data_IF_004588869152
#
_entry.id   IF_004588869152
#
_cell.length_a   1.000
_cell.length_b   1.000
_cell.length_c   1.000
_cell.angle_alpha   90.00
_cell.angle_beta   90.00
_cell.angle_gamma   90.00
#
_symmetry.space_group_name_H-M   'P 1'
#
loop_
_entity.id
_entity.type
_entity.pdbx_description
1 polymer ?
#
# COMPACT_ATOMS: atom_id res chain seq x y z
N UNK A 1 2.43 -0.40 -34.75
CA UNK A 1 1.38 -1.03 -33.30
C UNK A 1 1.66 0.14 -32.32
N UNK A 2 3.11 0.10 -31.39
CA UNK A 2 3.32 0.78 -30.23
C UNK A 2 3.04 2.47 -30.05
N UNK A 3 3.16 2.78 -31.58
CA UNK A 3 2.90 4.40 -32.21
C UNK A 3 1.79 4.81 -31.36
N UNK A 4 0.95 4.12 -32.49
CA UNK A 4 -0.70 3.94 -32.54
C UNK A 4 -1.98 4.29 -31.48
N UNK A 5 -1.03 3.10 -30.77
CA UNK A 5 -1.69 2.55 -29.51
C UNK A 5 -1.30 4.07 -28.08
N UNK A 6 -0.32 4.46 -28.16
CA UNK A 6 -0.05 5.71 -27.47
C UNK A 6 -0.83 7.15 -27.72
N UNK A 7 -0.90 7.18 -29.14
CA UNK A 7 -1.23 8.35 -29.49
C UNK A 7 -2.42 7.97 -29.51
N UNK A 8 -3.51 6.98 -29.70
CA UNK A 8 -4.60 6.39 -29.21
C UNK A 8 -4.97 7.03 -28.11
N UNK A 9 -4.67 7.01 -27.20
CA UNK A 9 -4.79 6.85 -25.62
C UNK A 9 -4.09 8.48 -25.20
N UNK A 10 -3.69 9.27 -25.73
CA UNK A 10 -2.53 10.69 -25.89
C UNK A 10 -4.08 11.33 -26.08
N UNK A 11 -4.53 11.27 -27.16
CA UNK A 11 -6.09 11.73 -27.95
C UNK A 11 -7.20 11.50 -27.03
N UNK A 12 -7.45 10.29 -26.88
CA UNK A 12 -8.46 9.79 -25.80
C UNK A 12 -8.65 10.53 -24.66
N UNK A 13 -7.26 10.27 -23.86
CA UNK A 13 -7.20 11.39 -22.68
C UNK A 13 -7.47 12.42 -22.92
N UNK A 14 -6.88 13.26 -23.83
CA UNK A 14 -7.03 14.53 -23.83
C UNK A 14 -8.62 14.56 -24.18
N UNK A 15 -8.98 14.33 -24.97
CA UNK A 15 -10.84 14.49 -25.74
C UNK A 15 -11.78 14.41 -24.58
N UNK A 16 -11.26 13.36 -23.51
CA UNK A 16 -12.09 13.23 -22.10
C UNK A 16 -12.35 13.82 -21.27
N UNK A 17 -10.89 14.35 -21.24
CA UNK A 17 -10.62 15.17 -20.13
C UNK A 17 -11.56 16.52 -20.52
N UNK A 18 -11.11 16.81 -21.62
CA UNK A 18 -11.84 18.10 -22.03
C UNK A 18 -13.47 18.17 -21.70
N UNK A 19 -14.27 17.07 -22.59
CA UNK A 19 -15.42 16.40 -21.81
C UNK A 19 -15.52 16.68 -20.66
N UNK A 20 -15.24 16.19 -19.72
CA UNK A 20 -15.68 16.17 -18.18
C UNK A 20 -15.38 17.83 -17.61
N UNK A 21 -14.53 18.17 -18.01
CA UNK A 21 -14.35 19.80 -17.47
C UNK A 21 -15.46 20.52 -17.87
N UNK A 22 -15.95 20.10 -19.72
CA UNK A 22 -17.26 20.65 -20.08
C UNK A 22 -18.42 20.23 -19.05
N UNK A 23 -18.73 19.16 -19.00
CA UNK A 23 -19.76 18.73 -18.44
C UNK A 23 -20.12 19.23 -17.03
N UNK A 24 -18.85 19.15 -15.97
CA UNK A 24 -19.14 19.54 -14.58
C UNK A 24 -19.59 21.09 -14.83
N UNK A 25 -18.81 21.42 -15.44
CA UNK A 25 -18.75 23.37 -15.95
C UNK A 25 -20.50 23.68 -16.40
N UNK A 26 -20.65 22.89 -17.05
CA UNK A 26 -22.00 22.92 -17.42
C UNK A 26 -23.22 22.65 -16.44
N UNK A 27 -23.00 21.54 -15.83
CA UNK A 27 -23.66 20.84 -15.03
C UNK A 27 -23.96 21.28 -13.07
N UNK A 28 -22.45 21.54 -12.65
CA UNK A 28 -22.36 21.47 -11.33
C UNK A 28 -20.86 22.80 -11.37
N UNK A 29 -20.89 24.27 -11.46
CA UNK A 29 -19.75 24.77 -11.81
C UNK A 29 -19.02 25.35 -10.10
N UNK A 30 -19.91 25.18 -9.08
CA UNK A 30 -19.62 25.25 -7.51
C UNK A 30 -18.72 23.66 -7.15
N UNK A 31 -18.92 22.47 -7.49
CA UNK A 31 -18.40 21.24 -6.89
C UNK A 31 -17.58 21.14 -8.29
N UNK A 32 -16.06 21.15 -8.34
CA UNK A 32 -15.65 20.89 -9.28
C UNK A 32 -14.86 19.39 -9.48
N UNK A 33 -16.04 18.13 -9.64
CA UNK A 33 -16.01 17.05 -9.37
C UNK A 33 -14.83 16.15 -10.69
N UNK A 34 -14.52 16.66 -11.78
CA UNK A 34 -13.73 16.95 -12.68
C UNK A 34 -12.15 16.30 -12.14
N UNK A 35 -11.76 16.80 -10.88
CA UNK A 35 -10.67 17.33 -10.13
C UNK A 35 -10.89 15.18 -9.72
N UNK A 36 -11.45 14.72 -9.58
CA UNK A 36 -10.71 13.32 -9.49
C UNK A 36 -10.25 12.42 -10.50
N UNK A 37 -11.39 11.84 -11.61
CA UNK A 37 -10.95 11.84 -12.76
C UNK A 37 -9.68 12.04 -13.83
N UNK A 38 -9.63 13.44 -13.72
CA UNK A 38 -8.53 13.80 -14.31
C UNK A 38 -6.98 13.29 -14.35
N UNK A 39 -6.47 13.17 -12.70
CA UNK A 39 -5.34 12.67 -12.92
C UNK A 39 -4.94 11.46 -13.39
N UNK A 40 -5.88 10.64 -13.61
CA UNK A 40 -6.13 8.78 -13.70
C UNK A 40 -5.94 9.18 -15.18
N UNK A 41 -6.42 10.05 -15.99
CA UNK A 41 -6.43 9.92 -17.32
C UNK A 41 -5.10 10.48 -17.95
N UNK A 42 -4.77 11.62 -17.10
CA UNK A 42 -3.37 11.62 -17.44
C UNK A 42 -2.05 10.43 -17.19
N UNK A 43 -2.53 9.76 -16.02
CA UNK A 43 -1.32 8.87 -15.71
C UNK A 43 -1.68 7.82 -16.80
N UNK A 44 -2.67 7.55 -17.37
CA UNK A 44 -3.15 6.58 -18.65
C UNK A 44 -1.59 6.78 -19.88
N UNK A 45 -1.63 7.70 -20.40
CA UNK A 45 -0.48 7.55 -21.84
C UNK A 45 0.45 7.49 -21.03
N UNK A 46 1.13 7.99 -19.64
CA UNK A 46 2.33 7.89 -18.95
C UNK A 46 2.72 6.65 -18.63
N UNK A 47 1.77 5.79 -18.06
CA UNK A 47 1.99 4.57 -17.86
C UNK A 47 2.09 3.11 -18.69
N UNK A 48 1.33 3.84 -20.21
CA UNK A 48 1.27 3.06 -21.16
C UNK A 48 2.87 3.82 -22.05
N UNK A 49 3.34 4.20 -22.21
CA UNK A 49 4.96 5.29 -22.69
C UNK A 49 5.79 4.38 -21.85
N UNK A 50 5.46 4.49 -20.13
CA UNK A 50 6.67 3.80 -19.73
C UNK A 50 6.55 2.16 -19.62
N UNK A 51 5.58 1.62 -19.51
CA UNK A 51 5.70 0.06 -20.07
C UNK A 51 6.44 -0.07 -20.49
N UNK A 52 5.75 0.57 -22.07
CA UNK A 52 6.55 0.54 -23.64
C UNK A 52 7.93 0.21 -23.49
N UNK A 53 8.51 1.68 -22.94
CA UNK A 53 10.36 1.67 -22.69
C UNK A 53 10.44 1.20 -21.70
N UNK A 54 9.95 0.78 -21.03
CA UNK A 54 10.30 -0.28 -19.92
C UNK A 54 10.65 0.45 -18.67
N UNK A 55 10.74 1.94 -18.33
CA UNK A 55 11.06 2.92 -17.42
C UNK A 55 10.08 2.76 -15.91
N UNK A 56 9.71 1.59 -16.07
CA UNK A 56 9.16 1.83 -14.45
C UNK A 56 9.22 2.72 -13.44
N UNK A 57 10.45 2.69 -13.15
CA UNK A 57 11.01 3.80 -12.33
C UNK A 57 10.45 5.77 -12.57
N UNK A 58 10.57 5.30 -14.03
CA UNK A 58 10.09 7.40 -14.60
C UNK A 58 8.54 7.33 -13.97
N UNK A 59 7.38 6.10 -14.44
CA UNK A 59 5.88 5.87 -13.85
C UNK A 59 6.32 6.17 -12.39
N UNK A 60 6.85 5.35 -11.34
CA UNK A 60 6.58 5.24 -10.14
C UNK A 60 6.86 7.07 -9.67
N UNK A 61 7.82 7.40 -10.17
CA UNK A 61 8.61 8.83 -9.71
C UNK A 61 7.12 10.08 -10.03
N UNK A 62 6.49 10.31 -11.59
CA UNK A 62 5.52 11.20 -12.14
C UNK A 62 4.12 10.56 -11.48
N UNK A 63 4.03 9.30 -11.38
CA UNK A 63 2.83 8.99 -10.30
C UNK A 63 3.03 9.40 -9.26
N UNK A 64 4.00 9.18 -8.73
CA UNK A 64 3.77 9.53 -6.81
C UNK A 64 3.62 10.85 -7.03
N UNK A 65 4.05 12.06 -7.65
CA UNK A 65 4.04 13.22 -7.61
C UNK A 65 2.36 13.97 -8.10
N UNK A 66 2.05 13.35 -8.97
CA UNK A 66 0.31 13.33 -9.65
C UNK A 66 -0.12 12.72 -8.64
N UNK A 67 -0.17 11.70 -7.43
CA UNK A 67 -1.18 11.44 -6.68
C UNK A 67 -0.99 12.60 -5.22
N UNK A 68 0.48 12.48 -5.22
CA UNK A 68 0.45 13.34 -3.74
C UNK A 68 -0.26 14.99 -4.54
N UNK A 69 -0.42 15.87 -5.75
CA UNK A 69 -0.68 16.63 -5.67
C UNK A 69 -2.07 16.85 -5.32
N UNK A 70 -2.88 15.73 -6.38
CA UNK A 70 -4.25 15.29 -6.23
C UNK A 70 -5.13 15.12 -4.50
N UNK A 71 -4.19 14.45 -3.54
CA UNK A 71 -4.49 14.76 -2.57
C UNK A 71 -4.17 15.57 -1.80
N UNK A 72 -2.92 16.21 -1.73
CA UNK A 72 -3.49 17.72 -1.40
C UNK A 72 -4.27 18.71 -2.07
N UNK A 73 -4.78 18.92 -2.75
CA UNK A 73 -5.73 19.67 -3.72
C UNK A 73 -6.83 19.38 -3.33
N UNK A 74 -7.68 17.65 -2.72
CA UNK A 74 -8.71 17.58 -2.63
C UNK A 74 -8.74 17.75 -1.05
N UNK A 75 -7.92 17.50 0.05
CA UNK A 75 -7.42 18.01 1.19
C UNK A 75 -7.82 19.29 1.83
N UNK A 76 -7.14 20.38 0.95
CA UNK A 76 -7.05 21.61 1.20
C UNK A 76 -8.61 22.19 0.38
N UNK A 77 -9.59 21.82 -0.42
CA UNK A 77 -10.66 21.80 -0.39
C UNK A 77 -11.61 21.75 0.16
N UNK A 78 -11.30 20.27 0.85
CA UNK A 78 -12.67 19.75 1.54
C UNK A 78 -12.73 19.77 2.62
N UNK A 79 -11.43 19.70 3.20
CA UNK A 79 -10.99 19.58 4.85
C UNK A 79 -9.59 20.19 5.16
N UNK A 80 -9.59 21.53 5.38
CA UNK A 80 -8.51 21.93 5.25
C UNK A 80 -7.46 21.75 6.70
N UNK A 81 -8.56 21.84 7.89
CA UNK A 81 -8.50 21.46 9.19
C UNK A 81 -7.49 20.35 9.83
N UNK A 82 -7.81 19.26 8.92
CA UNK A 82 -7.72 18.10 9.15
C UNK A 82 -6.43 17.39 8.04
N UNK A 83 -5.31 17.25 7.82
CA UNK A 83 -4.13 16.94 6.84
C UNK A 83 -4.48 15.99 6.76
N UNK A 84 -5.37 14.96 5.86
CA UNK A 84 -5.34 13.56 5.93
C UNK A 84 -4.21 13.33 4.55
N UNK A 85 -4.29 14.11 4.03
CA UNK A 85 -3.03 13.80 2.98
C UNK A 85 -1.95 12.69 3.32
N UNK A 86 -1.12 13.48 4.38
CA UNK A 86 -0.16 12.96 5.43
C UNK A 86 -0.56 11.43 5.60
N UNK A 87 -1.70 11.05 5.46
CA UNK A 87 -1.84 9.52 5.63
C UNK A 87 -1.45 8.63 4.31
N UNK A 88 -1.59 9.44 3.73
CA UNK A 88 -1.38 8.36 2.28
C UNK A 88 0.20 8.49 1.56
N UNK A 89 1.18 9.34 2.35
CA UNK A 89 2.25 10.09 1.68
C UNK A 89 3.23 9.03 1.85
N UNK A 90 2.80 8.44 2.83
CA UNK A 90 4.10 7.21 3.40
C UNK A 90 4.27 6.13 2.26
N UNK A 91 2.86 5.29 2.01
CA UNK A 91 3.00 4.68 0.73
C UNK A 91 3.64 5.24 -0.66
N UNK A 92 2.61 6.60 -0.65
CA UNK A 92 2.94 7.04 -1.82
C UNK A 92 4.76 7.72 -2.41
N UNK A 93 5.10 7.82 -1.34
CA UNK A 93 6.86 8.39 -1.48
C UNK A 93 7.45 7.20 -1.34
N UNK A 94 7.24 6.04 -1.00
CA UNK A 94 7.83 4.23 -0.51
C UNK A 94 7.57 4.12 -1.90
N UNK A 95 6.86 4.17 -2.90
CA UNK A 95 6.73 3.47 -4.41
C UNK A 95 7.54 3.87 -5.07
N UNK A 96 8.28 5.21 -5.69
CA UNK A 96 9.50 5.19 -6.29
C UNK A 96 11.09 5.30 -5.97
N UNK A 97 10.92 5.15 -4.35
CA UNK A 97 11.98 4.37 -3.48
C UNK A 97 12.10 3.28 -3.92
N UNK A 98 11.34 2.42 -3.45
CA UNK A 98 11.42 1.30 -3.81
C UNK A 98 11.57 0.69 -5.46
N UNK A 99 11.07 1.38 -6.50
CA UNK A 99 11.22 0.98 -7.87
C UNK A 99 12.40 1.41 -8.24
N UNK A 100 13.48 2.91 -7.46
CA UNK A 100 14.43 2.78 -7.54
C UNK A 100 15.44 2.19 -7.12
N UNK A 101 15.30 1.41 -6.01
CA UNK A 101 16.17 0.22 -5.46
C UNK A 101 15.91 -0.58 -6.18
N UNK A 102 14.84 -1.23 -7.08
CA UNK A 102 14.90 -2.00 -8.29
C UNK A 102 15.09 -3.42 -7.72
N UNK A 103 16.15 -4.44 -7.66
CA UNK A 103 16.82 -5.29 -7.26
C UNK A 103 16.77 -6.01 -5.59
N UNK A 104 17.61 -4.42 -5.17
CA UNK A 104 18.21 -4.43 -3.52
C UNK A 104 16.92 -4.61 -2.47
N UNK A 105 15.69 -4.13 -3.21
CA UNK A 105 14.27 -4.30 -2.31
C UNK A 105 14.44 -5.78 -2.04
N UNK A 106 14.99 -6.43 -2.48
CA UNK A 106 14.73 -8.56 -2.32
C UNK A 106 15.51 -8.53 -0.94
N UNK A 107 16.36 -7.15 -0.12
CA UNK A 107 17.41 -7.21 0.83
C UNK A 107 16.57 -7.64 2.11
N UNK A 108 16.86 -8.48 2.75
CA UNK A 108 16.53 -8.63 4.01
C UNK A 108 17.05 -7.57 4.49
N UNK A 109 17.42 -6.58 5.04
CA UNK A 109 18.34 -5.58 5.71
C UNK A 109 17.54 -4.45 5.16
N UNK A 110 17.37 -4.20 3.92
CA UNK A 110 17.02 -2.99 3.16
C UNK A 110 15.14 -3.02 3.42
N UNK A 111 14.91 -4.41 3.40
CA UNK A 111 13.32 -4.23 3.46
C UNK A 111 12.99 -4.33 5.34
N UNK A 112 14.10 -4.29 6.01
CA UNK A 112 13.51 -4.43 7.13
C UNK A 112 13.90 -2.69 7.80
N UNK A 113 15.34 -1.84 7.30
CA UNK A 113 15.28 -0.68 7.34
C UNK A 113 13.98 0.39 6.48
N UNK A 114 13.74 0.11 5.95
CA UNK A 114 12.67 0.83 5.41
C UNK A 114 11.06 0.19 5.82
N UNK A 115 10.96 -1.11 5.99
CA UNK A 115 9.88 -1.00 7.69
C UNK A 115 9.75 -0.47 8.61
N UNK A 116 11.29 0.23 9.35
CA UNK A 116 11.34 0.87 10.58
C UNK A 116 11.34 2.12 10.25
N UNK A 117 11.61 2.60 8.94
CA UNK A 117 11.68 3.87 8.54
C UNK A 117 10.05 4.32 8.52
N UNK A 118 9.13 3.27 7.89
CA UNK A 118 7.95 3.72 7.70
C UNK A 118 7.23 3.50 9.11
N UNK A 119 7.88 2.49 9.76
CA UNK A 119 7.02 2.20 11.38
C UNK A 119 7.03 3.85 12.34
N UNK A 120 8.35 4.52 11.94
CA UNK A 120 8.65 5.40 12.81
C UNK A 120 7.90 7.05 12.00
N UNK A 121 7.91 6.70 10.78
CA UNK A 121 6.93 7.54 10.20
C UNK A 121 5.76 7.91 10.33
N UNK A 122 4.72 6.59 10.73
CA UNK A 122 3.81 6.65 11.35
C UNK A 122 3.16 6.59 12.88
N UNK A 123 4.38 6.43 13.86
CA UNK A 123 4.17 6.09 15.15
C UNK A 123 4.18 8.22 15.40
N UNK A 124 5.07 8.70 14.61
CA UNK A 124 5.18 10.32 14.87
C UNK A 124 4.31 10.95 14.11
N UNK A 125 3.59 10.55 12.81
CA UNK A 125 1.98 11.08 12.81
C UNK A 125 0.78 10.89 13.30
N UNK A 126 0.82 9.91 14.24
CA UNK A 126 0.30 9.13 15.27
C UNK A 126 0.38 10.50 16.57
N UNK A 127 1.34 10.44 16.73
CA UNK A 127 1.22 11.47 17.98
C UNK A 127 0.71 12.49 17.26
N UNK A 128 1.50 13.16 16.52
CA UNK A 128 0.78 14.55 15.83
C UNK A 128 -0.66 14.74 15.71
N UNK A 129 -0.71 14.17 14.88
CA UNK A 129 -3.30 13.82 14.56
C UNK A 129 -3.58 13.43 15.56
N UNK A 130 -3.66 12.28 16.27
CA UNK A 130 -4.47 11.43 17.18
C UNK A 130 -3.53 11.10 18.22
N UNK A 131 -3.30 11.47 19.18
CA UNK A 131 -2.69 10.86 20.00
C UNK A 131 -3.07 9.84 21.14
N UNK A 132 -4.41 9.70 21.51
CA UNK A 132 -5.26 9.12 21.82
C UNK A 132 -6.08 7.70 20.99
N UNK A 133 -5.82 7.39 19.89
CA UNK A 133 -5.85 6.58 19.16
C UNK A 133 -4.57 5.98 18.63
N UNK A 134 -4.32 4.67 19.37
CA UNK A 134 -3.12 4.00 18.10
C UNK A 134 -3.53 3.66 16.44
N UNK A 135 -3.87 4.15 16.06
CA UNK A 135 -4.13 3.59 14.80
C UNK A 135 -2.31 3.06 13.95
N UNK A 136 -1.15 3.83 13.96
CA UNK A 136 -0.15 3.62 13.70
C UNK A 136 -0.11 1.47 13.52
N UNK A 137 -0.50 1.13 14.36
CA UNK A 137 -0.51 -0.38 14.78
C UNK A 137 -1.04 -1.02 13.07
N UNK A 138 -2.31 -0.91 12.27
CA UNK A 138 -2.36 -1.16 11.43
C UNK A 138 -1.40 -1.31 10.13
N UNK A 139 -0.81 -0.19 9.57
CA UNK A 139 0.10 0.04 8.84
C UNK A 139 1.89 -0.96 9.13
N UNK A 140 1.47 -0.47 10.57
CA UNK A 140 2.78 -1.22 11.13
C UNK A 140 2.89 -2.74 10.95
N UNK A 141 1.70 -3.53 11.01
CA UNK A 141 1.33 -4.86 10.92
C UNK A 141 1.56 -5.15 9.48
N UNK A 142 1.18 -4.27 8.38
CA UNK A 142 1.18 -4.48 7.01
C UNK A 142 2.23 -4.31 6.44
N UNK A 143 3.41 -3.48 6.76
CA UNK A 143 4.65 -3.46 6.41
C UNK A 143 5.87 -4.92 6.87
N UNK A 144 5.51 -5.19 8.31
CA UNK A 144 6.47 -6.26 8.61
C UNK A 144 6.32 -7.66 7.89
N UNK A 145 5.49 -7.94 7.10
CA UNK A 145 5.05 -9.05 6.35
C UNK A 145 6.23 -8.79 5.54
N UNK A 146 6.62 -7.56 5.18
CA UNK A 146 7.85 -7.41 4.19
C UNK A 146 9.15 -8.29 4.38
N UNK A 147 10.15 -7.90 5.80
CA UNK A 147 10.88 -8.73 6.06
C UNK A 147 10.42 -9.88 6.30
N UNK A 148 9.63 -10.04 7.45
CA UNK A 148 9.74 -11.44 7.56
C UNK A 148 9.38 -12.76 6.31
N UNK A 149 8.68 -11.91 5.29
CA UNK A 149 8.55 -13.00 3.73
C UNK A 149 9.43 -13.55 3.09
N UNK A 150 10.63 -11.76 2.79
CA UNK A 150 12.06 -12.32 2.73
C UNK A 150 13.01 -13.15 3.46
N UNK A 151 12.67 -12.92 4.53
CA UNK A 151 13.79 -13.85 5.74
C UNK A 151 13.41 -15.11 5.53
N UNK A 152 12.36 -15.64 5.24
CA UNK A 152 11.94 -17.50 5.27
C UNK A 152 12.04 -17.43 3.54
N UNK A 153 11.83 -17.11 2.87
CA UNK A 153 11.88 -17.37 1.36
C UNK A 153 13.42 -17.78 1.16
N UNK A 154 14.73 -16.60 1.42
CA UNK A 154 15.75 -16.78 1.17
C UNK A 154 16.52 -18.08 1.86
N UNK A 155 16.04 -18.37 3.24
CA UNK A 155 15.96 -19.56 4.27
C UNK A 155 15.45 -21.04 3.61
N UNK A 156 14.40 -20.75 2.88
CA UNK A 156 13.19 -22.14 2.44
C UNK A 156 12.39 -22.24 3.41
N UNK A 157 12.86 -21.71 4.74
CA UNK A 157 11.76 -22.22 5.94
C UNK A 157 10.63 -22.28 5.91
N UNK A 158 9.51 -22.23 5.34
CA UNK A 158 8.53 -22.67 4.94
C UNK A 158 6.98 -22.68 5.67
N UNK A 159 7.77 -23.90 6.43
CA UNK A 159 7.21 -24.15 8.83
C UNK A 159 7.45 -22.77 9.30
N UNK A 160 8.93 -22.44 9.24
CA UNK A 160 9.04 -21.22 10.17
C UNK A 160 7.96 -20.17 10.21
N UNK A 161 8.04 -20.06 8.92
CA UNK A 161 7.36 -18.92 8.00
C UNK A 161 6.17 -18.58 8.71
N UNK A 162 5.30 -20.07 8.64
CA UNK A 162 3.80 -20.09 8.90
C UNK A 162 3.62 -19.63 10.50
N UNK A 163 5.23 -20.46 11.48
CA UNK A 163 5.07 -19.97 12.38
C UNK A 163 5.07 -18.73 13.07
N UNK A 164 6.09 -18.08 12.38
CA UNK A 164 6.31 -16.53 13.00
C UNK A 164 5.25 -15.61 12.43
N UNK A 165 4.35 -16.01 11.32
CA UNK A 165 3.48 -15.36 10.61
C UNK A 165 2.21 -15.22 11.20
N UNK A 166 1.44 -16.60 11.93
CA UNK A 166 0.71 -16.84 13.03
C UNK A 166 0.70 -15.92 14.34
N UNK A 167 2.45 -15.96 14.89
CA UNK A 167 2.75 -14.91 16.17
C UNK A 167 2.11 -13.97 15.44
N UNK A 168 3.06 -13.23 14.62
CA UNK A 168 2.75 -11.54 14.14
C UNK A 168 1.06 -11.58 14.44
N UNK A 169 0.35 -12.44 13.37
CA UNK A 169 -0.76 -11.66 12.96
C UNK A 169 -1.91 -11.96 14.83
N UNK A 170 -1.41 -13.06 15.58
CA UNK A 170 -1.69 -13.25 16.94
C UNK A 170 -1.56 -12.20 17.86
N UNK A 171 -0.43 -11.60 18.12
CA UNK A 171 0.08 -10.46 18.47
C UNK A 171 -0.69 -9.16 18.33
N UNK A 172 -0.99 -8.84 16.63
CA UNK A 172 -1.60 -7.81 16.53
C UNK A 172 -3.10 -8.21 16.57
N UNK A 173 -4.20 -9.17 16.34
CA UNK A 173 -5.00 -9.18 16.99
C UNK A 173 -4.99 -8.82 18.82
N UNK A 174 -4.33 -9.54 19.51
CA UNK A 174 -4.45 -9.24 20.59
C UNK A 174 -4.32 -7.81 21.09
N UNK A 175 -3.46 -7.07 20.30
CA UNK A 175 -3.00 -5.30 20.45
C UNK A 175 -4.77 -4.87 20.23
N UNK A 176 -5.58 -5.14 18.67
CA UNK A 176 -6.54 -4.39 18.86
C UNK A 176 -7.71 -4.59 19.60
N UNK A 177 -7.49 -5.55 19.86
CA UNK A 177 -8.82 -6.62 20.73
C UNK A 177 -8.66 -5.55 22.42
N UNK A 178 -7.52 -5.32 23.03
CA UNK A 178 -7.21 -4.54 24.53
C UNK A 178 -7.45 -3.08 23.92
N UNK A 179 -6.73 -2.43 22.91
CA UNK A 179 -6.38 -0.98 22.90
C UNK A 179 -8.10 -0.62 22.00
N UNK A 180 -8.60 -1.57 21.01
CA UNK A 180 -9.73 -0.95 20.66
C UNK A 180 -11.26 -1.51 20.88
N UNK A 181 -11.41 -2.89 22.11
CA UNK A 181 -12.24 -3.39 22.15
C UNK A 181 -11.98 -4.19 23.23
N UNK A 182 -11.73 -3.51 24.71
CA UNK A 182 -11.42 -4.23 25.88
C UNK A 182 -12.53 -4.97 26.79
N UNK A 183 -13.63 -4.23 26.04
CA UNK A 183 -14.83 -5.12 27.03
C UNK A 183 -15.62 -6.61 26.31
N UNK A 184 -14.93 -6.74 25.13
CA UNK A 184 -15.22 -8.09 24.27
C UNK A 184 -14.23 -8.91 23.75
N UNK A 185 -13.80 -10.12 24.34
CA UNK A 185 -12.73 -10.94 24.35
C UNK A 185 -13.01 -11.90 22.33
N UNK A 186 -12.53 -10.86 21.77
CA UNK A 186 -12.87 -11.35 20.32
C UNK A 186 -11.49 -11.80 19.66
N UNK A 187 -10.70 -11.50 19.86
CA UNK A 187 -8.92 -12.05 19.42
C UNK A 187 -8.83 -13.61 19.34
N UNK A 188 -9.65 -14.23 20.35
CA UNK A 188 -9.16 -15.53 20.20
C UNK A 188 -9.87 -16.33 18.81
N UNK A 189 -11.05 -15.66 18.08
CA UNK A 189 -11.62 -16.53 16.68
C UNK A 189 -10.67 -16.32 15.69
N UNK A 190 -10.09 -15.16 15.22
CA UNK A 190 -9.11 -15.16 14.08
C UNK A 190 -7.97 -15.98 14.69
N UNK A 191 -7.24 -16.06 15.72
CA UNK A 191 -6.59 -16.51 15.88
C UNK A 191 -6.25 -17.98 15.97
N UNK A 192 -7.50 -18.54 16.66
CA UNK A 192 -8.02 -19.75 16.40
C UNK A 192 -7.62 -20.24 14.81
N UNK A 193 -8.53 -19.56 13.90
CA UNK A 193 -8.43 -19.84 12.70
C UNK A 193 -7.23 -19.99 11.74
N UNK A 194 -6.33 -18.79 12.74
CA UNK A 194 -4.89 -18.75 11.93
C UNK A 194 -3.96 -19.57 12.71
N UNK A 195 -4.14 -20.50 13.67
CA UNK A 195 -3.42 -21.79 14.23
C UNK A 195 -3.59 -23.02 13.19
N UNK A 196 -4.13 -22.88 11.95
CA UNK A 196 -5.03 -24.19 11.33
C UNK A 196 -3.27 -23.78 10.31
N UNK A 197 -3.09 -22.73 10.06
CA UNK A 197 -1.92 -22.83 9.19
C UNK A 197 -0.37 -23.26 9.05
N UNK A 198 -0.01 -22.87 10.93
CA UNK A 198 1.12 -23.82 11.02
C UNK A 198 1.00 -25.30 11.07
N UNK A 199 -0.16 -25.57 11.17
CA UNK A 199 -0.97 -27.12 11.53
C UNK A 199 -0.84 -27.42 10.44
N UNK A 200 -1.71 -27.52 9.11
CA UNK A 200 -1.28 -27.81 8.07
C UNK A 200 -0.23 -28.01 7.23
N UNK A 201 0.89 -27.08 7.53
CA UNK A 201 2.05 -27.08 6.84
C UNK A 201 2.82 -28.08 7.71
N UNK A 202 2.62 -28.03 8.67
CA UNK A 202 3.53 -29.70 9.84
C UNK A 202 2.87 -30.74 9.14
N UNK A 203 1.61 -30.88 8.85
CA UNK A 203 0.78 -32.45 8.43
C UNK A 203 1.68 -32.67 7.69
N UNK A 204 1.47 -31.75 6.22
CA UNK A 204 2.17 -31.95 4.86
C UNK A 204 3.38 -31.93 4.60
N UNK A 205 4.55 -31.15 5.49
CA UNK A 205 5.61 -31.76 5.57
C UNK A 205 5.95 -32.93 6.04
N UNK A 206 5.46 -33.56 7.25
CA UNK A 206 5.38 -34.77 7.80
C UNK A 206 5.16 -35.83 7.53
N UNK A 207 4.08 -36.13 6.39
CA UNK A 207 3.29 -37.04 5.24
C UNK A 207 4.58 -36.80 4.26
N UNK A 208 5.12 -36.07 3.86
CA UNK A 208 6.20 -36.26 2.62
C UNK A 208 7.28 -37.17 3.52
N UNK A 209 7.59 -36.99 4.87
CA UNK A 209 8.95 -37.53 5.40
C UNK A 209 8.09 -39.40 5.81
N UNK A 210 6.98 -39.36 5.29
CA UNK A 210 6.57 -40.95 5.83
C UNK A 210 6.82 -41.44 4.92
N UNK A 211 6.30 -41.35 3.42
CA UNK A 211 5.86 -42.05 2.06
C UNK A 211 7.64 -41.77 1.69
N UNK A 212 8.50 -42.13 2.16
CA UNK A 212 9.89 -42.48 1.42
C UNK A 212 10.08 -43.67 2.99
#
# INVERSE_FOLDING_TARGET
MKNIGLLFAVLGSGVTISFLVMVNLVTNSTYLWFIYPVPLLLMLPIGLYSFFEQKHTLFSLIGSIVFLIQLVTINLIHTPSYPWFLYALGPIMMWPILSVLGKRNKNVFVASSMSMLFILYYVVLNFYISPGYLWCIFPAFAILWWPLSLYHVKKKSYFAFSVNATILMSVFFICINVLFSPNTIWAVYPIFAVLWWPLSMYFYYYKRKLNY
#
